data_IF_144617541905
#
_entry.id   IF_144617541905
#
_cell.length_a   1.000
_cell.length_b   1.000
_cell.length_c   1.000
_cell.angle_alpha   90.00
_cell.angle_beta   90.00
_cell.angle_gamma   90.00
#
_symmetry.space_group_name_H-M   'P 1'
#
loop_
_entity.id
_entity.type
_entity.pdbx_description
1 polymer ?
#
# COMPACT_ATOMS: atom_id res chain seq x y z
N UNK A 1 41.26 -24.23 8.69
CA UNK A 1 40.75 -23.57 9.63
C UNK A 1 40.91 -24.28 11.17
N UNK A 2 41.88 -24.21 11.83
CA UNK A 2 42.09 -24.54 13.17
C UNK A 2 40.75 -24.29 14.27
N UNK A 3 40.56 -24.82 15.50
CA UNK A 3 39.39 -24.33 16.38
C UNK A 3 40.19 -22.85 16.30
N UNK A 4 41.08 -22.46 16.86
CA UNK A 4 41.20 -21.07 17.11
C UNK A 4 41.24 -20.00 16.21
N UNK A 5 40.80 -20.64 15.16
CA UNK A 5 40.43 -19.68 13.90
C UNK A 5 39.09 -19.46 13.86
N UNK A 6 38.23 -20.15 14.50
CA UNK A 6 36.71 -20.32 14.79
C UNK A 6 36.01 -19.16 15.98
N UNK A 7 36.48 -19.45 17.06
CA UNK A 7 36.67 -18.81 17.81
C UNK A 7 37.14 -17.57 18.11
N UNK A 8 38.21 -16.87 17.06
CA UNK A 8 38.45 -15.18 16.91
C UNK A 8 37.12 -14.97 15.85
N UNK A 9 36.82 -15.87 15.11
CA UNK A 9 35.85 -15.29 14.04
C UNK A 9 34.62 -15.12 15.13
N UNK A 10 34.10 -15.92 15.71
CA UNK A 10 32.99 -15.86 16.61
C UNK A 10 33.08 -14.46 17.08
N UNK A 11 34.13 -14.36 18.13
CA UNK A 11 34.01 -12.97 18.91
C UNK A 11 34.10 -12.22 17.72
N UNK A 12 34.77 -11.79 16.43
CA UNK A 12 34.49 -10.46 16.13
C UNK A 12 33.55 -10.60 15.49
N UNK A 13 32.28 -11.32 15.38
CA UNK A 13 30.55 -11.07 15.06
C UNK A 13 29.88 -10.98 16.31
N UNK A 14 30.45 -11.18 17.51
CA UNK A 14 29.79 -10.62 18.35
C UNK A 14 30.03 -9.14 18.61
N UNK A 15 31.79 -8.87 18.61
CA UNK A 15 31.51 -7.18 18.53
C UNK A 15 31.03 -6.68 17.68
N UNK A 16 30.99 -6.99 16.33
CA UNK A 16 30.35 -6.03 15.29
C UNK A 16 29.07 -5.55 15.52
N UNK A 17 28.14 -7.49 16.01
CA UNK A 17 27.15 -6.98 16.49
C UNK A 17 26.58 -6.21 17.91
N UNK A 18 27.58 -6.10 18.49
CA UNK A 18 27.31 -4.99 20.03
C UNK A 18 27.68 -3.69 19.49
N UNK A 19 28.60 -3.51 18.33
CA UNK A 19 28.52 -2.43 17.86
C UNK A 19 27.65 -1.56 17.15
N UNK A 20 27.19 -2.11 16.62
CA UNK A 20 25.85 -1.95 16.17
C UNK A 20 24.54 -1.91 16.47
N UNK A 21 24.25 -2.20 17.96
CA UNK A 21 23.50 -1.81 18.80
C UNK A 21 24.02 -0.55 19.39
N UNK A 22 24.50 0.22 19.84
CA UNK A 22 25.20 1.76 19.67
C UNK A 22 24.24 3.05 19.12
N UNK A 23 24.47 1.77 17.73
CA UNK A 23 23.40 2.86 16.31
C UNK A 23 22.34 3.10 16.87
N UNK A 24 21.49 2.73 17.75
CA UNK A 24 19.94 2.66 18.29
C UNK A 24 19.62 3.70 18.49
N UNK A 25 18.66 3.92 17.69
CA UNK A 25 17.97 5.88 18.44
C UNK A 25 16.96 5.53 19.41
N UNK A 26 16.82 6.29 20.19
CA UNK A 26 15.52 5.83 21.52
C UNK A 26 13.78 6.16 21.38
N UNK A 27 13.93 6.88 19.66
CA UNK A 27 12.48 7.06 19.09
C UNK A 27 12.16 5.87 18.36
N UNK A 28 12.78 4.72 17.81
CA UNK A 28 12.46 3.53 17.14
C UNK A 28 11.91 2.34 17.76
N UNK A 29 10.84 1.80 17.07
CA UNK A 29 10.21 0.79 17.77
C UNK A 29 10.99 -0.13 17.10
N UNK A 30 10.93 -1.78 18.31
CA UNK A 30 11.44 -2.60 18.18
C UNK A 30 11.56 -3.26 16.55
N UNK A 31 10.33 -3.35 16.00
CA UNK A 31 10.31 -3.90 14.48
C UNK A 31 11.10 -2.42 14.09
N UNK A 32 10.57 -1.63 13.54
CA UNK A 32 11.69 -0.31 13.21
C UNK A 32 13.16 -1.13 12.86
N UNK A 33 13.64 -1.05 14.76
CA UNK A 33 15.36 -1.01 14.73
C UNK A 33 15.34 -2.57 14.32
N UNK A 34 14.94 -4.17 14.49
CA UNK A 34 14.84 -5.10 13.94
C UNK A 34 15.92 -5.05 12.28
N UNK A 35 14.68 -4.28 11.83
CA UNK A 35 14.54 -4.45 10.15
C UNK A 35 16.30 -3.34 9.76
N UNK A 36 16.53 -2.54 10.30
CA UNK A 36 17.27 -1.48 10.36
C UNK A 36 18.84 -1.93 10.79
N UNK A 37 19.00 -2.79 11.83
CA UNK A 37 19.82 -3.53 11.91
C UNK A 37 20.23 -4.43 11.37
N UNK A 38 18.99 -5.40 10.82
CA UNK A 38 19.55 -5.92 9.38
C UNK A 38 20.35 -5.49 8.22
N UNK A 39 19.74 -4.46 7.96
CA UNK A 39 20.10 -3.17 7.28
C UNK A 39 22.18 -3.48 6.97
N UNK A 40 21.81 -3.04 8.51
CA UNK A 40 23.41 -2.32 8.64
C UNK A 40 24.47 -3.37 8.66
N UNK A 41 23.83 -4.45 9.11
CA UNK A 41 24.92 -5.54 9.65
C UNK A 41 25.19 -6.19 8.05
N UNK A 42 24.21 -6.49 7.14
CA UNK A 42 23.96 -6.85 5.90
C UNK A 42 25.15 -5.98 4.86
N UNK A 43 25.49 -4.35 5.41
CA UNK A 43 26.24 -3.37 4.48
C UNK A 43 27.46 -3.46 4.74
N UNK A 44 27.33 -3.35 5.82
CA UNK A 44 28.56 -2.93 6.78
C UNK A 44 30.22 -3.26 6.54
N UNK A 45 29.97 -4.22 5.90
CA UNK A 45 31.34 -4.98 5.42
C UNK A 45 31.70 -4.31 4.29
N UNK A 46 31.13 -3.61 3.32
CA UNK A 46 31.21 -2.94 2.28
C UNK A 46 31.56 -1.88 2.14
N UNK A 47 31.34 -0.79 3.12
CA UNK A 47 31.37 0.40 3.88
C UNK A 47 33.08 0.73 4.37
N UNK A 48 33.63 1.40 4.24
CA UNK A 48 35.02 2.37 5.40
C UNK A 48 34.30 2.77 6.44
N UNK A 49 35.20 3.07 6.86
CA UNK A 49 34.57 3.14 8.77
C UNK A 49 34.74 4.92 8.36
N UNK A 50 34.98 5.52 7.73
CA UNK A 50 34.68 6.84 7.07
C UNK A 50 33.72 7.29 6.50
N UNK A 51 32.77 5.76 5.82
CA UNK A 51 31.55 5.90 5.20
C UNK A 51 30.58 5.13 6.18
N UNK A 52 30.54 5.09 7.54
CA UNK A 52 30.01 4.57 8.16
C UNK A 52 28.20 5.72 8.60
N UNK A 53 28.68 7.15 8.58
CA UNK A 53 27.96 8.29 8.86
C UNK A 53 26.46 7.89 7.37
N UNK A 54 27.50 7.59 6.26
CA UNK A 54 26.51 7.56 4.92
C UNK A 54 25.69 6.29 5.25
N UNK A 55 26.19 4.90 5.39
CA UNK A 55 25.83 3.90 5.82
C UNK A 55 24.60 4.04 6.35
N UNK A 56 24.66 4.76 7.96
CA UNK A 56 23.27 4.71 9.11
C UNK A 56 22.25 5.77 8.41
N UNK A 57 22.55 6.82 7.58
CA UNK A 57 21.74 7.48 6.80
C UNK A 57 20.44 6.88 5.88
N UNK A 58 21.60 5.68 5.05
CA UNK A 58 20.68 5.39 3.99
C UNK A 58 19.70 4.06 4.69
N UNK A 59 20.52 3.60 5.64
CA UNK A 59 19.20 2.62 6.64
C UNK A 59 18.56 3.35 6.73
N UNK A 60 18.58 4.24 7.73
CA UNK A 60 17.26 5.34 8.04
C UNK A 60 16.38 5.67 6.89
N UNK A 61 16.53 6.19 5.83
CA UNK A 61 16.13 6.17 4.44
C UNK A 61 15.03 5.16 4.21
N UNK A 62 15.72 4.16 4.35
CA UNK A 62 15.13 2.72 3.74
C UNK A 62 13.95 2.35 4.91
N UNK A 63 14.24 2.27 6.32
CA UNK A 63 13.38 1.69 7.17
C UNK A 63 12.30 3.30 7.01
N UNK A 64 12.60 4.21 7.01
CA UNK A 64 11.43 5.05 6.81
C UNK A 64 10.60 5.07 5.83
N UNK A 65 11.11 4.26 4.41
CA UNK A 65 10.23 4.25 3.29
C UNK A 65 9.33 3.19 3.74
N UNK A 66 9.94 1.87 4.39
CA UNK A 66 9.54 0.82 4.61
C UNK A 66 8.36 0.97 5.62
N UNK A 67 8.88 1.38 7.04
CA UNK A 67 7.64 1.75 7.94
C UNK A 67 6.75 2.79 8.50
N UNK A 68 7.47 3.80 7.39
CA UNK A 68 6.37 5.20 7.73
C UNK A 68 5.96 5.59 6.53
N UNK A 69 6.42 5.45 4.98
CA UNK A 69 5.84 5.63 3.83
C UNK A 69 6.71 6.79 3.50
N UNK A 70 8.00 7.41 4.69
CA UNK A 70 8.36 8.32 3.91
C UNK A 70 8.66 8.77 1.96
N UNK A 71 8.24 9.50 1.14
CA UNK A 71 8.99 9.72 -0.14
C UNK A 71 10.12 10.05 -0.04
N UNK A 72 11.33 9.73 -1.13
CA UNK A 72 12.43 10.51 -1.40
C UNK A 72 12.75 10.07 -2.97
N UNK A 73 13.73 10.46 -3.50
CA UNK A 73 13.90 10.16 -5.14
C UNK A 73 13.76 9.55 -5.47
N UNK A 74 13.32 9.00 -6.65
CA UNK A 74 13.42 7.12 -7.10
C UNK A 74 14.57 7.18 -7.23
N UNK A 75 15.63 7.80 -7.65
CA UNK A 75 16.99 7.28 -7.61
C UNK A 75 17.86 6.42 -6.24
N UNK A 76 17.47 7.36 -5.21
CA UNK A 76 17.39 7.10 -3.64
C UNK A 76 17.19 5.72 -3.42
N UNK A 77 15.47 5.01 -3.70
CA UNK A 77 14.55 4.62 -2.76
C UNK A 77 15.32 3.57 -3.89
N UNK A 78 15.66 3.29 -5.13
CA UNK A 78 16.06 2.31 -5.81
C UNK A 78 17.50 1.70 -5.39
N UNK A 79 18.54 2.60 -5.19
CA UNK A 79 19.64 2.48 -4.69
C UNK A 79 19.84 1.26 -3.09
N UNK A 80 18.84 2.43 -2.13
CA UNK A 80 18.86 1.72 -0.71
C UNK A 80 17.82 0.19 -0.91
N UNK A 81 16.64 -0.17 -2.19
CA UNK A 81 16.45 -1.18 -2.14
C UNK A 81 17.16 -2.66 -2.82
N UNK A 82 18.09 -2.30 -3.55
CA UNK A 82 19.40 -2.85 -3.87
C UNK A 82 20.10 -3.30 -2.99
N UNK A 83 20.28 -2.21 -1.52
CA UNK A 83 21.03 -2.61 -0.50
C UNK A 83 20.15 -3.38 0.35
N UNK A 84 18.75 -3.35 0.64
CA UNK A 84 18.35 -4.36 1.11
C UNK A 84 17.89 -5.51 0.41
N UNK A 85 17.79 -6.02 -0.87
CA UNK A 85 17.65 -7.05 -1.10
C UNK A 85 17.73 -8.49 -0.31
N UNK A 86 17.00 -9.05 0.12
CA UNK A 86 17.49 -10.42 0.78
C UNK A 86 16.77 -10.19 2.44
N UNK A 87 16.73 -8.82 2.61
CA UNK A 87 16.21 -8.48 4.10
C UNK A 87 14.92 -8.89 4.31
N UNK A 88 13.92 -9.99 4.59
CA UNK A 88 12.87 -10.04 5.30
C UNK A 88 12.08 -9.48 6.10
N UNK A 89 11.02 -8.07 5.94
CA UNK A 89 10.56 -7.61 6.23
C UNK A 89 9.43 -8.02 7.11
N UNK A 90 8.73 -8.73 8.28
CA UNK A 90 7.55 -9.44 8.66
C UNK A 90 6.56 -7.84 9.19
N UNK A 91 5.77 -7.97 8.93
CA UNK A 91 3.78 -7.11 8.50
C UNK A 91 4.81 -5.33 8.39
N UNK A 92 5.15 -5.50 6.77
CA UNK A 92 5.92 -4.11 6.67
C UNK A 92 4.17 -3.64 6.69
N UNK A 93 3.89 -2.28 6.93
CA UNK A 93 2.81 -1.57 6.91
C UNK A 93 2.24 -1.21 4.97
N UNK A 94 1.40 -2.22 4.93
CA UNK A 94 0.96 -1.70 3.54
C UNK A 94 0.67 -0.25 3.20
N UNK A 95 1.09 0.98 3.06
CA UNK A 95 0.79 1.92 2.70
C UNK A 95 0.26 2.16 1.22
N UNK A 96 -1.29 2.22 1.37
CA UNK A 96 -2.24 2.15 0.01
C UNK A 96 -2.24 4.00 0.11
N UNK A 97 -1.68 4.09 -1.36
CA UNK A 97 -1.97 5.75 -1.70
C UNK A 97 -3.57 6.05 -1.78
N UNK A 98 -3.70 7.32 -1.52
CA UNK A 98 -5.49 8.21 -1.65
C UNK A 98 -5.60 7.53 -3.20
N UNK A 99 -4.87 7.10 -3.92
CA UNK A 99 -5.45 7.50 -5.18
C UNK A 99 -5.67 5.75 -5.69
N UNK A 100 -4.94 4.98 -4.99
CA UNK A 100 -5.13 3.41 -4.66
C UNK A 100 -6.82 2.93 -4.29
N UNK A 101 -7.26 3.56 -3.13
CA UNK A 101 -7.79 3.73 -2.20
C UNK A 101 -9.09 4.48 -3.30
N UNK A 102 -9.08 5.64 -3.92
CA UNK A 102 -9.88 5.97 -5.05
C UNK A 102 -10.47 5.11 -6.45
N UNK A 103 -9.58 4.13 -6.86
CA UNK A 103 -9.19 3.70 -7.98
C UNK A 103 -10.03 2.00 -7.80
N UNK A 104 -9.86 1.94 -6.73
CA UNK A 104 -10.68 0.40 -6.02
C UNK A 104 -12.47 0.91 -5.66
N UNK A 105 -12.66 2.23 -5.22
CA UNK A 105 -14.15 2.72 -5.26
C UNK A 105 -14.12 2.75 -6.78
N UNK A 106 -13.39 3.14 -8.11
CA UNK A 106 -14.09 3.47 -9.55
C UNK A 106 -14.06 2.02 -9.54
N UNK A 107 -13.70 1.10 -9.27
CA UNK A 107 -13.77 -0.48 -10.27
C UNK A 107 -15.19 -0.94 -9.49
N UNK A 108 -15.09 -0.83 -8.21
CA UNK A 108 -17.03 -1.11 -7.16
C UNK A 108 -17.71 -0.35 -7.84
N UNK A 109 -17.92 0.85 -8.27
CA UNK A 109 -18.73 1.28 -8.81
C UNK A 109 -19.15 1.28 -10.71
N UNK A 110 -18.17 0.82 -11.03
CA UNK A 110 -18.40 0.07 -12.56
C UNK A 110 -19.02 -1.66 -12.43
N UNK A 111 -18.48 -2.12 -11.82
CA UNK A 111 -19.44 -3.12 -11.35
C UNK A 111 -20.79 -3.29 -11.02
N UNK A 112 -21.58 -2.80 -10.30
CA UNK A 112 -22.70 -2.42 -9.61
C UNK A 112 -23.34 -1.85 -11.18
N UNK A 113 -23.06 -0.94 -12.22
CA UNK A 113 -23.97 -0.43 -13.39
C UNK A 113 -24.23 -1.19 -14.28
N UNK A 114 -23.46 -2.47 -14.12
CA UNK A 114 -23.14 -3.40 -15.85
C UNK A 114 -24.45 -4.15 -15.06
N UNK A 115 -25.03 -4.42 -14.42
CA UNK A 115 -26.09 -5.25 -14.39
C UNK A 115 -27.77 -5.24 -15.23
N UNK A 116 -27.97 -4.15 -15.74
CA UNK A 116 -29.17 -3.39 -15.56
C UNK A 116 -29.58 -3.42 -17.24
N UNK A 117 -28.66 -4.08 -17.97
CA UNK A 117 -29.15 -4.10 -19.44
C UNK A 117 -29.16 -5.33 -20.57
N UNK A 118 -30.24 -5.85 -20.44
CA UNK A 118 -30.86 -7.13 -21.16
C UNK A 118 -31.29 -8.47 -21.02
N UNK A 119 -32.55 -8.25 -21.24
CA UNK A 119 -33.20 -9.34 -21.78
C UNK A 119 -34.86 -8.84 -22.55
N UNK A 120 -34.23 -9.36 -24.10
CA UNK A 120 -34.81 -9.64 -25.18
C UNK A 120 -35.52 -10.27 -25.50
N UNK A 121 -37.20 -9.68 -25.30
CA UNK A 121 -38.09 -10.72 -26.21
C UNK A 121 -38.37 -12.10 -27.13
N UNK A 122 -39.73 -12.11 -26.80
CA UNK A 122 -40.49 -13.10 -27.51
C UNK A 122 -40.94 -14.64 -27.25
N UNK A 123 -41.90 -14.53 -27.25
CA UNK A 123 -42.79 -15.52 -27.95
C UNK A 123 -44.07 -15.77 -26.80
N UNK A 124 -45.25 -15.84 -26.89
CA UNK A 124 -46.43 -15.89 -28.14
C UNK A 124 -47.99 -15.89 -28.29
N UNK A 125 -48.74 -15.64 -29.17
CA UNK A 125 -49.94 -15.61 -29.85
C UNK A 125 -51.07 -15.77 -28.96
N UNK A 126 -52.29 -15.51 -29.12
CA UNK A 126 -53.53 -16.15 -28.44
C UNK A 126 -54.39 -15.51 -27.63
N UNK A 127 -55.62 -14.62 -27.37
CA UNK A 127 -57.12 -14.91 -28.15
C UNK A 127 -57.76 -13.40 -27.89
N UNK A 128 -58.23 -13.31 -28.75
CA UNK A 128 -59.97 -12.71 -29.23
C UNK A 128 -59.95 -11.34 -28.33
N UNK A 129 -60.98 -10.49 -28.99
CA UNK A 129 -61.94 -9.35 -29.48
C UNK A 129 -62.97 -9.13 -28.23
N UNK A 130 -63.54 -7.96 -28.55
CA UNK A 130 -64.60 -7.58 -27.88
C UNK A 130 -64.41 -6.62 -26.68
N UNK A 131 -64.72 -4.70 -26.54
CA UNK A 131 -65.95 -4.69 -26.88
C UNK A 131 -65.41 -3.04 -26.50
N UNK A 132 -65.46 -2.02 -27.19
CA UNK A 132 -67.14 -0.68 -27.17
C UNK A 132 -66.83 -0.02 -25.87
N UNK A 133 -66.48 1.61 -26.71
CA UNK A 133 -66.74 2.63 -26.02
C UNK A 133 -66.51 3.19 -24.36
N UNK A 134 -65.99 4.55 -24.23
CA UNK A 134 -66.44 5.10 -23.03
C UNK A 134 -65.46 6.01 -22.83
N UNK A 135 -66.01 7.63 -23.43
CA UNK A 135 -66.11 8.56 -22.35
C UNK A 135 -64.75 9.82 -21.95
N UNK A 136 -64.67 10.66 -22.87
CA UNK A 136 -64.25 11.65 -22.54
C UNK A 136 -64.12 12.40 -21.42
N UNK A 137 -64.13 13.50 -20.26
CA UNK A 137 -64.40 14.58 -20.11
C UNK A 137 -63.21 15.64 -19.41
N UNK A 138 -63.32 16.79 -19.81
CA UNK A 138 -61.69 17.33 -19.91
C UNK A 138 -62.10 18.64 -19.08
N UNK A 139 -61.98 19.21 -18.23
CA UNK A 139 -61.97 20.41 -17.40
C UNK A 139 -60.87 20.55 -16.12
N UNK A 140 -59.98 21.50 -16.72
CA UNK A 140 -59.50 22.95 -16.87
C UNK A 140 -59.05 23.49 -15.20
N UNK A 141 -57.93 23.82 -15.20
CA UNK A 141 -57.28 24.97 -14.38
C UNK A 141 -57.91 25.21 -12.94
N UNK A 142 -56.89 25.73 -11.96
CA UNK A 142 -57.15 26.66 -10.81
C UNK A 142 -55.60 26.18 -10.33
N UNK A 143 -54.74 27.70 -10.36
CA UNK A 143 -54.01 27.82 -9.67
C UNK A 143 -54.26 28.94 -8.23
N UNK A 144 -53.76 28.55 -7.46
CA UNK A 144 -53.49 30.04 -6.52
C UNK A 144 -52.11 29.79 -6.07
N UNK A 145 -51.22 30.55 -5.47
CA UNK A 145 -51.02 32.14 -5.58
C UNK A 145 -50.89 32.31 -3.60
N UNK A 146 -49.94 32.78 -3.06
CA UNK A 146 -50.20 33.80 -1.89
C UNK A 146 -50.00 32.35 -0.45
N UNK A 147 -49.12 32.73 0.28
CA UNK A 147 -48.40 34.42 0.56
C UNK A 147 -47.80 33.99 2.21
N UNK A 148 -46.72 34.36 2.00
CA UNK A 148 -46.00 34.95 3.75
C UNK A 148 -44.59 34.68 4.01
#
# INVERSE_FOLDING_TARGET
>A
MSAMDVEDFIQQNRALADQVETHRGYWESEKHWDARREFILRNISDFQVEQLDPLLSLSMVWANNVFLGCRYSTELLEKVKEMAEGIVVEDAPVFKTRDEIMKKQQVHVKHTHTHARAHTHTHCAEILTQHVEGNIPNVFLSLPSQGR
#
